data_IF_758003602917
#
_entry.id   IF_758003602917
#
_cell.length_a   1.000
_cell.length_b   1.000
_cell.length_c   1.000
_cell.angle_alpha   90.00
_cell.angle_beta   90.00
_cell.angle_gamma   90.00
#
_symmetry.space_group_name_H-M   'P 1'
#
loop_
_entity.id
_entity.type
_entity.pdbx_description
1 polymer ?
#
# COMPACT_ATOMS: atom_id res chain seq x y z
N UNK A 1 -16.30 20.97 20.57
CA UNK A 1 -15.72 19.94 19.75
C UNK A 1 -15.29 20.67 18.67
N UNK A 2 -14.25 20.11 18.59
CA UNK A 2 -13.36 21.07 17.67
C UNK A 2 -13.62 19.81 16.26
N UNK A 3 -13.52 19.91 15.40
CA UNK A 3 -14.38 18.79 14.06
C UNK A 3 -12.67 18.43 13.85
N UNK A 4 -13.20 16.91 14.14
CA UNK A 4 -12.29 16.01 14.26
C UNK A 4 -11.43 16.28 12.37
N UNK A 5 -10.48 17.30 11.70
CA UNK A 5 -10.62 17.11 10.37
C UNK A 5 -10.30 15.53 10.16
N UNK A 6 -10.22 14.97 8.91
CA UNK A 6 -10.16 13.98 8.18
C UNK A 6 -9.94 14.32 6.90
N UNK A 7 -9.27 13.66 6.05
CA UNK A 7 -9.35 13.50 4.73
C UNK A 7 -9.13 11.77 4.14
N UNK A 8 -9.81 11.90 2.86
CA UNK A 8 -9.84 10.89 1.83
C UNK A 8 -9.02 10.92 1.04
N UNK A 9 -8.06 9.79 1.00
CA UNK A 9 -6.85 9.69 -0.19
C UNK A 9 -7.59 8.22 -0.96
N UNK A 10 -7.30 7.88 -2.57
CA UNK A 10 -7.08 7.31 -3.10
C UNK A 10 -6.39 6.01 -3.09
N UNK A 11 -6.09 5.16 -2.57
CA UNK A 11 -5.39 4.11 -2.75
C UNK A 11 -5.36 3.35 -3.65
N UNK A 12 -4.39 3.20 -4.76
CA UNK A 12 -4.16 2.18 -5.75
C UNK A 12 -4.43 0.64 -5.41
N UNK A 13 -5.63 -0.05 -5.82
CA UNK A 13 -5.79 -1.29 -5.09
C UNK A 13 -5.97 -2.72 -6.66
N UNK A 14 -4.60 -2.96 -6.85
CA UNK A 14 -4.71 -3.98 -7.65
C UNK A 14 -5.53 -5.14 -7.69
N UNK A 15 -6.62 -5.63 -8.81
CA UNK A 15 -7.43 -6.81 -8.82
C UNK A 15 -6.98 -8.03 -9.02
N UNK A 16 -6.88 -8.71 -7.89
CA UNK A 16 -6.21 -10.18 -7.98
C UNK A 16 -6.94 -11.45 -7.66
N UNK A 17 -6.81 -12.67 -8.63
CA UNK A 17 -7.28 -13.58 -8.72
C UNK A 17 -7.60 -14.88 -7.42
N UNK A 18 -6.45 -13.97 -6.55
CA UNK A 18 -6.41 -14.70 -5.27
C UNK A 18 -7.71 -14.46 -4.11
N UNK A 19 -8.45 -15.47 -4.06
CA UNK A 19 -9.52 -15.16 -3.13
C UNK A 19 -8.65 -14.98 -1.54
N UNK A 20 -8.74 -13.47 -1.41
CA UNK A 20 -8.31 -13.67 0.15
C UNK A 20 -9.65 -14.25 1.18
N UNK A 21 -9.25 -14.97 2.52
CA UNK A 21 -9.72 -15.54 3.27
C UNK A 21 -10.65 -13.91 3.54
N UNK A 22 -11.40 -13.41 3.81
CA UNK A 22 -12.38 -12.05 4.28
C UNK A 22 -11.97 -11.65 5.53
N UNK A 23 -11.30 -10.77 5.83
CA UNK A 23 -11.47 -10.37 7.71
C UNK A 23 -11.09 -8.97 7.20
N UNK A 24 -12.38 -8.04 7.76
CA UNK A 24 -12.21 -6.37 7.92
C UNK A 24 -12.35 -6.29 6.63
N UNK A 25 -13.60 -5.45 6.39
CA UNK A 25 -14.16 -4.39 5.48
C UNK A 25 -13.06 -3.30 5.63
N UNK A 26 -12.27 -3.36 4.47
CA UNK A 26 -11.82 -1.76 4.83
C UNK A 26 -11.69 -0.41 4.66
N UNK A 27 -13.53 -0.07 4.97
CA UNK A 27 -14.27 0.71 5.48
C UNK A 27 -14.25 0.97 7.26
N UNK A 28 -13.68 -0.18 8.00
CA UNK A 28 -13.46 0.08 9.01
C UNK A 28 -12.06 -0.10 9.81
N UNK A 29 -10.96 0.58 8.83
CA UNK A 29 -10.03 1.07 8.62
C UNK A 29 -9.74 2.54 8.78
N UNK A 30 -8.96 2.83 9.39
CA UNK A 30 -8.23 4.81 9.16
C UNK A 30 -6.89 4.75 9.39
N UNK A 31 -6.33 5.76 8.71
CA UNK A 31 -4.76 5.99 8.34
C UNK A 31 -4.31 7.07 9.70
N UNK A 32 -3.41 7.04 9.91
CA UNK A 32 -2.17 8.10 10.52
C UNK A 32 -1.02 8.09 9.65
N UNK A 33 -0.58 9.70 9.00
CA UNK A 33 0.45 9.97 8.47
C UNK A 33 1.96 9.47 9.73
N UNK A 34 2.23 8.51 9.45
CA UNK A 34 3.76 8.14 9.59
C UNK A 34 4.82 8.84 9.20
N UNK A 35 4.74 9.53 8.09
CA UNK A 35 5.98 10.26 7.67
C UNK A 35 5.53 10.56 6.50
N UNK A 36 6.08 11.93 5.63
CA UNK A 36 6.19 12.20 4.21
C UNK A 36 6.97 13.18 4.01
N UNK A 37 7.30 13.09 2.42
CA UNK A 37 8.33 13.53 1.57
C UNK A 37 7.95 14.15 0.41
N UNK A 38 9.09 14.53 -0.36
CA UNK A 38 8.19 14.99 -1.70
C UNK A 38 7.85 13.99 -2.56
N UNK A 39 8.20 12.57 -2.70
CA UNK A 39 8.52 11.26 -3.34
C UNK A 39 7.31 10.48 -2.76
N UNK A 40 7.15 10.21 -1.30
CA UNK A 40 6.21 9.31 -0.96
C UNK A 40 5.46 10.01 0.54
N UNK A 41 4.38 9.49 0.63
CA UNK A 41 3.74 9.38 2.85
C UNK A 41 3.56 7.87 2.18
N UNK A 42 4.32 7.95 3.81
CA UNK A 42 4.36 6.85 4.71
C UNK A 42 2.84 6.85 5.60
N UNK A 43 1.57 5.94 5.91
CA UNK A 43 0.97 6.15 6.76
C UNK A 43 1.21 4.42 7.22
N UNK A 44 0.49 4.47 8.80
CA UNK A 44 0.23 3.42 9.36
C UNK A 44 -1.82 3.14 9.53
N UNK A 45 -2.06 2.46 9.04
CA UNK A 45 -3.52 1.92 9.19
C UNK A 45 -3.78 1.27 10.35
N UNK A 46 -4.66 1.22 10.95
CA UNK A 46 -5.29 0.82 11.88
C UNK A 46 -7.00 0.40 11.81
N UNK A 47 -7.39 0.01 12.92
CA UNK A 47 -8.91 -0.06 13.15
C UNK A 47 -9.48 1.40 13.50
N UNK A 48 -10.60 1.78 12.62
CA UNK A 48 -10.86 3.06 13.06
C UNK A 48 -11.60 2.73 14.50
N UNK A 49 -11.84 3.67 15.93
CA UNK A 49 -12.08 3.45 17.22
C UNK A 49 -13.34 2.59 17.24
N UNK A 50 -14.50 3.37 16.37
CA UNK A 50 -15.40 2.65 16.38
C UNK A 50 -16.11 1.51 15.30
N UNK A 51 -14.99 0.89 14.93
CA UNK A 51 -14.84 -0.37 14.01
C UNK A 51 -15.36 -1.61 15.11
N UNK A 52 -16.31 -2.31 14.18
CA UNK A 52 -16.69 -3.47 14.99
C UNK A 52 -15.61 -4.48 14.61
N UNK A 53 -15.56 -5.09 15.66
CA UNK A 53 -14.40 -6.26 15.79
C UNK A 53 -14.19 -7.47 15.27
N UNK A 54 -15.47 -7.79 14.26
CA UNK A 54 -16.51 -8.17 13.33
C UNK A 54 -15.01 -7.90 11.82
N UNK A 55 -15.51 -6.90 11.94
CA UNK A 55 -14.99 -5.99 10.70
C UNK A 55 -13.66 -5.77 10.86
N UNK A 56 -12.61 -5.26 11.72
CA UNK A 56 -11.54 -4.66 11.71
C UNK A 56 -10.86 -5.33 12.99
N UNK A 57 -10.48 -6.75 13.53
CA UNK A 57 -9.66 -7.14 14.40
C UNK A 57 -7.60 -7.04 14.38
N UNK A 58 -7.76 -5.97 13.85
CA UNK A 58 -5.94 -6.10 13.86
C UNK A 58 -5.11 -5.92 14.98
N UNK A 59 -4.38 -6.82 15.26
CA UNK A 59 -3.75 -6.93 16.39
C UNK A 59 -2.41 -5.78 16.11
N UNK A 60 -2.15 -5.81 15.00
CA UNK A 60 -0.90 -4.64 14.72
C UNK A 60 -1.41 -3.54 13.33
N UNK A 61 -0.62 -2.71 13.48
CA UNK A 61 -1.25 -1.23 12.54
C UNK A 61 -0.37 -2.02 10.95
N UNK A 62 -0.90 -2.06 9.65
CA UNK A 62 -0.29 -2.14 8.88
C UNK A 62 0.34 -0.71 7.90
N UNK A 63 1.55 -1.03 7.14
CA UNK A 63 1.79 0.10 6.20
C UNK A 63 1.32 0.27 4.98
N UNK A 64 1.14 1.38 4.76
CA UNK A 64 0.81 1.50 3.33
C UNK A 64 2.01 2.95 3.09
N UNK A 65 2.95 2.66 1.60
CA UNK A 65 3.37 3.72 1.01
C UNK A 65 3.23 4.08 -0.09
N UNK A 66 3.23 5.45 0.02
CA UNK A 66 2.12 5.91 -1.70
C UNK A 66 3.47 6.94 -1.92
N UNK A 67 3.04 6.97 -3.13
CA UNK A 67 4.35 8.07 -4.20
C UNK A 67 3.34 8.21 -5.22
N UNK A 68 3.57 9.50 -6.12
CA UNK A 68 3.28 9.77 -7.60
C UNK A 68 3.53 8.30 -8.37
N UNK A 69 4.34 7.54 -8.73
CA UNK A 69 4.75 6.03 -9.21
C UNK A 69 4.70 5.20 -8.49
N UNK A 70 4.73 5.02 -6.99
CA UNK A 70 4.77 4.12 -6.46
C UNK A 70 3.67 3.72 -5.09
N UNK A 71 3.60 2.31 -5.15
CA UNK A 71 2.27 1.70 -4.07
C UNK A 71 2.96 1.12 -3.70
N UNK A 72 3.15 0.69 -2.24
CA UNK A 72 3.42 -0.55 -1.24
C UNK A 72 2.10 -0.93 -0.25
N UNK A 73 1.93 -2.08 -0.25
CA UNK A 73 1.36 -2.38 0.95
C UNK A 73 1.89 -3.28 1.48
N UNK A 74 2.48 -3.29 2.99
CA UNK A 74 2.28 -4.53 3.89
C UNK A 74 1.60 -5.02 5.70
N UNK A 75 1.05 -5.39 4.69
CA UNK A 75 -0.28 -6.14 6.28
C UNK A 75 -0.60 -7.48 6.41
N UNK A 76 -0.48 -7.96 7.98
CA UNK A 76 -0.75 -9.04 8.14
C UNK A 76 -1.91 -9.15 9.48
N UNK A 77 -2.39 -9.96 9.49
CA UNK A 77 -3.61 -10.00 10.09
C UNK A 77 -4.31 -11.66 10.03
N UNK A 78 -5.41 -11.71 11.29
CA UNK A 78 -5.59 -12.87 11.60
C UNK A 78 -6.99 -13.07 10.79
N UNK A 79 -7.24 -14.21 10.37
CA UNK A 79 -8.66 -14.55 9.75
C UNK A 79 -9.44 -15.54 10.71
N UNK A 80 -10.29 -15.85 11.28
CA UNK A 80 -10.73 -16.83 12.27
C UNK A 80 -12.37 -17.01 11.82
N UNK A 81 -12.71 -18.23 12.25
CA UNK A 81 -13.95 -18.56 12.35
C UNK A 81 -14.24 -19.57 12.82
N UNK A 82 -14.95 -19.57 13.77
CA UNK A 82 -15.23 -21.27 14.36
C UNK A 82 -17.20 -21.37 14.59
N UNK A 83 -17.20 -22.15 13.67
CA UNK A 83 -18.93 -22.67 13.27
C UNK A 83 -19.12 -24.06 13.01
N UNK A 84 -20.47 -24.39 13.02
CA UNK A 84 -20.47 -26.09 13.20
C UNK A 84 -19.91 -26.43 11.88
N UNK A 85 -19.58 -26.28 10.83
CA UNK A 85 -19.01 -26.49 9.62
C UNK A 85 -17.73 -26.46 9.02
N UNK A 86 -17.37 -25.04 9.86
CA UNK A 86 -15.88 -24.55 9.78
C UNK A 86 -15.13 -23.82 10.84
N UNK A 87 -13.75 -24.73 11.26
CA UNK A 87 -13.33 -24.05 12.08
C UNK A 87 -11.72 -23.91 11.59
N UNK A 88 -11.29 -21.98 11.58
CA UNK A 88 -9.75 -22.24 11.19
C UNK A 88 -9.14 -20.63 11.70
N UNK A 89 -7.87 -20.70 12.59
CA UNK A 89 -7.46 -19.38 12.95
C UNK A 89 -6.12 -19.62 12.03
N UNK A 90 -5.98 -18.56 11.20
CA UNK A 90 -5.22 -18.25 10.41
C UNK A 90 -4.44 -16.95 10.49
N UNK A 91 -2.47 -16.71 10.81
CA UNK A 91 -2.04 -15.50 10.11
C UNK A 91 -2.17 -15.21 8.50
N UNK A 92 -2.81 -14.36 7.94
CA UNK A 92 -2.33 -14.15 6.66
C UNK A 92 -1.33 -12.73 7.04
N UNK A 93 -0.07 -12.80 5.77
CA UNK A 93 0.41 -12.07 5.32
C UNK A 93 0.34 -11.73 4.14
N UNK A 94 -0.04 -10.35 3.64
CA UNK A 94 0.09 -9.81 2.87
C UNK A 94 0.45 -8.67 2.29
N UNK A 95 1.41 -8.59 1.24
CA UNK A 95 2.19 -7.70 0.36
C UNK A 95 1.82 -7.25 -1.10
N UNK A 96 1.89 -6.16 -1.48
CA UNK A 96 2.05 -5.67 -3.07
C UNK A 96 2.95 -4.81 -3.23
N UNK A 97 3.73 -4.60 -4.38
CA UNK A 97 4.11 -3.73 -4.23
C UNK A 97 3.60 -3.09 -6.08
N UNK A 98 3.66 -1.86 -6.10
CA UNK A 98 3.32 -1.37 -7.22
C UNK A 98 4.48 -0.21 -8.11
N UNK A 99 4.77 -0.42 -9.06
CA UNK A 99 5.55 0.67 -10.30
C UNK A 99 4.08 1.28 -11.13
N UNK A 100 4.15 2.92 -10.33
CA UNK A 100 2.93 3.09 -11.72
C UNK A 100 3.78 3.74 -12.41
N UNK A 101 3.50 4.26 -14.25
CA UNK A 101 3.89 5.01 -14.97
C UNK A 101 3.01 6.44 -14.44
N UNK A 102 2.24 6.56 -14.47
CA UNK A 102 0.99 7.84 -13.86
C UNK A 102 -0.09 6.83 -12.88
N UNK A 103 -0.62 7.66 -11.92
CA UNK A 103 -2.10 7.04 -11.99
C UNK A 103 -3.22 7.13 -12.78
N UNK A 104 -2.92 7.45 -13.56
CA UNK A 104 -4.15 7.09 -15.23
C UNK A 104 -3.59 6.39 -16.10
N UNK A 105 -2.42 6.00 -16.35
CA UNK A 105 -1.84 4.74 -17.30
C UNK A 105 -1.86 3.71 -16.95
N UNK A 106 -1.03 3.19 -16.09
CA UNK A 106 -0.50 1.71 -15.96
C UNK A 106 0.11 2.02 -14.81
N UNK A 107 0.30 0.55 -14.05
CA UNK A 107 0.70 -0.24 -12.74
C UNK A 107 1.41 -1.38 -12.78
N UNK A 108 2.53 -1.72 -12.77
CA UNK A 108 2.98 -2.89 -13.32
C UNK A 108 3.07 -3.30 -11.67
N UNK A 109 2.75 -4.31 -10.76
CA UNK A 109 2.39 -5.10 -9.44
C UNK A 109 3.16 -6.09 -8.92
N UNK A 110 3.57 -6.49 -8.16
CA UNK A 110 3.47 -7.73 -7.64
C UNK A 110 3.54 -8.21 -6.14
N UNK A 111 2.46 -9.37 -6.23
CA UNK A 111 1.71 -9.50 -4.87
C UNK A 111 2.08 -10.70 -4.03
N UNK A 112 2.58 -10.97 -2.98
CA UNK A 112 3.11 -11.79 -2.18
C UNK A 112 1.89 -12.26 -0.99
N UNK A 113 1.42 -13.09 -1.06
CA UNK A 113 0.75 -14.08 0.09
C UNK A 113 1.07 -15.46 0.76
N UNK A 114 0.85 -14.77 1.89
CA UNK A 114 1.37 -16.24 3.05
C UNK A 114 0.28 -16.46 4.16
N UNK A 115 -0.02 -17.75 4.49
CA UNK A 115 -0.86 -17.93 5.31
C UNK A 115 -0.50 -19.50 6.47
N UNK A 116 -0.88 -18.79 7.64
CA UNK A 116 -0.09 -20.26 8.65
C UNK A 116 -1.04 -20.06 9.55
N UNK A 117 -1.61 -21.69 10.39
CA UNK A 117 -2.11 -21.35 11.80
C UNK A 117 -2.85 -22.85 11.96
N UNK A 118 -4.05 -22.96 11.79
CA UNK A 118 -4.89 -24.01 11.95
C UNK A 118 -5.95 -24.10 11.20
N UNK A 119 -6.44 -25.01 10.70
CA UNK A 119 -7.89 -25.12 9.69
C UNK A 119 -8.35 -26.78 10.06
N UNK A 120 -9.68 -27.24 11.07
CA UNK A 120 -10.24 -28.29 11.21
C UNK A 120 -9.00 -28.75 11.86
N UNK A 121 -8.56 -28.64 13.25
CA UNK A 121 -7.13 -29.28 13.61
C UNK A 121 -5.81 -29.55 12.97
N UNK A 122 -5.71 -29.15 11.77
CA UNK A 122 -4.63 -29.60 11.06
C UNK A 122 -3.67 -28.40 11.30
N UNK A 123 -2.45 -28.46 10.84
CA UNK A 123 -1.71 -27.48 11.04
C UNK A 123 -1.65 -26.69 9.04
N UNK A 124 -1.52 -25.51 9.05
CA UNK A 124 -1.71 -25.38 7.42
C UNK A 124 -1.01 -23.91 7.25
N UNK A 125 0.03 -24.24 6.31
CA UNK A 125 1.08 -23.23 5.54
C UNK A 125 1.50 -23.43 3.84
N UNK A 126 1.01 -21.94 3.93
CA UNK A 126 0.88 -21.78 2.51
C UNK A 126 1.52 -20.30 1.72
N UNK A 127 1.97 -20.13 0.47
CA UNK A 127 2.25 -18.72 -0.37
C UNK A 127 1.79 -19.00 -1.39
N UNK A 128 1.80 -17.96 -1.99
CA UNK A 128 1.73 -17.43 -3.60
C UNK A 128 2.23 -16.32 -3.69
N UNK A 129 3.07 -15.79 -5.28
CA UNK A 129 3.02 -14.69 -5.67
C UNK A 129 2.62 -14.67 -6.56
N UNK A 130 2.13 -13.00 -7.18
CA UNK A 130 1.62 -12.91 -8.86
C UNK A 130 2.36 -11.64 -9.06
N UNK A 131 2.18 -12.01 -10.22
CA UNK A 131 2.85 -10.61 -10.93
C UNK A 131 1.72 -9.86 -11.98
N UNK A 132 1.92 -8.76 -11.75
CA UNK A 132 0.46 -8.46 -13.47
C UNK A 132 0.77 -7.32 -13.88
N UNK A 133 0.15 -6.26 -14.69
CA UNK A 133 0.14 -5.59 -15.43
C UNK A 133 -1.21 -4.43 -15.54
N UNK A 134 -1.76 -3.44 -15.11
CA UNK A 134 -2.78 -3.30 -14.91
C UNK A 134 -2.86 -1.75 -15.88
N UNK A 135 -4.03 -1.68 -16.55
CA UNK A 135 -4.11 -0.28 -17.09
C UNK A 135 -4.93 0.50 -15.58
N UNK A 136 -4.72 1.41 -15.25
CA UNK A 136 -5.00 2.03 -14.14
C UNK A 136 -6.43 2.88 -14.32
N UNK A 137 -6.55 3.22 -15.11
CA UNK A 137 -8.33 3.57 -15.81
C UNK A 137 -9.27 2.51 -15.30
N UNK A 138 -8.63 1.64 -15.77
CA UNK A 138 -9.72 0.37 -14.89
C UNK A 138 -9.80 -0.52 -13.38
N UNK A 139 -8.86 0.05 -13.01
CA UNK A 139 -8.44 -0.23 -11.48
C UNK A 139 -9.43 0.02 -10.63
N UNK A 140 -9.38 -0.64 -9.07
CA UNK A 140 -10.01 -0.31 -8.20
C UNK A 140 -9.04 1.01 -7.37
N UNK A 141 -10.04 1.60 -6.54
CA UNK A 141 -9.11 2.59 -5.49
C UNK A 141 -10.17 2.52 -4.75
N UNK A 142 -9.04 1.96 -3.59
CA UNK A 142 -9.40 2.07 -2.65
C UNK A 142 -9.85 3.67 -1.31
N UNK A 143 -10.89 4.20 -1.10
CA UNK A 143 -10.71 5.14 0.09
C UNK A 143 -10.17 4.86 1.49
N UNK A 144 -9.19 5.53 1.37
CA UNK A 144 -8.67 5.08 2.87
C UNK A 144 -8.70 6.90 3.65
N UNK A 145 -9.06 6.32 4.46
CA UNK A 145 -9.73 7.71 5.60
C UNK A 145 -8.42 8.44 6.61
N UNK A 146 -7.66 9.19 5.70
CA UNK A 146 -6.65 9.70 7.51
C UNK A 146 -7.18 10.27 8.35
N UNK A 147 -7.10 10.50 9.72
CA UNK A 147 -7.77 10.76 10.43
C UNK A 147 -6.98 11.32 11.06
N UNK A 148 -5.56 11.06 11.52
CA UNK A 148 -4.19 11.94 11.80
C UNK A 148 -3.30 12.10 11.47
N UNK A 149 -2.23 13.56 11.61
CA UNK A 149 -0.74 13.17 11.03
C UNK A 149 -1.37 14.44 10.16
N UNK A 150 -2.61 15.09 9.80
CA UNK A 150 -3.08 16.18 8.50
C UNK A 150 -1.77 17.45 8.63
N UNK A 151 -1.82 17.52 9.53
CA UNK A 151 -0.34 18.65 9.34
C UNK A 151 0.67 18.67 8.86
N UNK A 152 1.14 17.27 8.77
CA UNK A 152 2.46 16.86 7.99
C UNK A 152 1.79 17.08 6.51
N UNK A 153 0.76 16.98 5.83
CA UNK A 153 0.72 17.67 4.57
C UNK A 153 1.07 19.04 3.99
N UNK A 154 0.90 19.82 4.89
CA UNK A 154 1.66 21.28 4.83
C UNK A 154 2.21 20.94 5.53
N UNK A 155 3.67 20.99 6.66
CA UNK A 155 5.07 20.35 6.66
C UNK A 155 6.02 20.81 5.91
N UNK A 156 7.22 21.78 6.48
CA UNK A 156 8.21 21.93 5.43
C UNK A 156 8.73 20.26 5.03
N UNK A 157 8.61 19.04 5.53
CA UNK A 157 9.07 17.96 5.10
C UNK A 157 8.26 17.34 3.88
N UNK A 158 7.50 17.31 3.77
CA UNK A 158 6.25 17.12 2.38
C UNK A 158 6.75 17.62 1.51
N UNK A 159 7.56 18.70 1.11
CA UNK A 159 8.65 19.38 0.08
C UNK A 159 9.87 18.81 0.02
N UNK A 160 10.44 18.15 1.50
CA UNK A 160 11.54 17.72 0.82
C UNK A 160 12.30 16.69 0.50
N UNK A 161 12.94 16.76 -0.96
CA UNK A 161 13.54 15.42 -1.50
C UNK A 161 14.13 14.95 -0.29
N UNK A 162 14.22 13.39 -0.31
CA UNK A 162 14.98 12.91 0.75
C UNK A 162 16.29 12.79 -0.38
N UNK A 163 17.39 13.12 0.50
CA UNK A 163 18.93 12.98 0.10
C UNK A 163 19.43 14.63 -0.24
N UNK A 164 18.35 15.66 -0.25
CA UNK A 164 18.80 17.19 -0.56
C UNK A 164 19.83 17.49 0.01
N UNK A 165 20.03 16.74 1.41
CA UNK A 165 20.99 17.29 2.34
C UNK A 165 22.37 16.39 1.97
N UNK A 166 22.52 15.50 1.06
CA UNK A 166 23.82 15.52 0.47
C UNK A 166 24.22 16.59 -0.67
N UNK A 167 24.08 17.58 -1.27
CA UNK A 167 23.65 18.55 -1.95
C UNK A 167 23.90 19.89 -1.56
N UNK A 168 24.00 20.32 -0.23
CA UNK A 168 24.37 21.60 0.26
C UNK A 168 26.07 21.91 0.65
N UNK A 169 26.71 21.83 -0.41
CA UNK A 169 28.11 21.44 -0.60
C UNK A 169 28.23 22.17 -2.04
N UNK A 170 29.26 23.66 -2.55
CA UNK A 170 29.62 24.44 -3.16
C UNK A 170 30.33 23.59 -4.07
N UNK A 171 29.94 22.36 -4.93
CA UNK A 171 30.47 22.21 -6.28
C UNK A 171 29.36 21.51 -7.08
N UNK A 172 29.06 22.44 -8.26
CA UNK A 172 29.83 22.47 -9.38
C UNK A 172 29.69 21.38 -10.57
N UNK A 173 28.50 21.21 -11.16
CA UNK A 173 29.14 20.81 -12.73
C UNK A 173 28.36 19.59 -12.62
N UNK A 174 27.13 19.65 -13.52
CA UNK A 174 26.79 18.30 -14.51
C UNK A 174 25.84 16.93 -14.06
N UNK A 175 25.16 16.56 -14.40
CA UNK A 175 24.54 16.51 -15.87
C UNK A 175 23.04 16.77 -16.45
N UNK A 176 22.65 17.46 -17.41
CA UNK A 176 21.36 17.61 -18.26
C UNK A 176 21.41 15.91 -19.35
N UNK A 177 20.90 15.07 -18.79
CA UNK A 177 20.63 14.02 -20.11
C UNK A 177 18.95 13.61 -19.61
N UNK A 178 18.23 14.69 -20.91
CA UNK A 178 16.88 13.81 -21.97
C UNK A 178 17.76 13.00 -22.86
N UNK A 179 16.96 12.82 -23.41
CA UNK A 179 16.43 11.19 -24.16
C UNK A 179 17.52 10.21 -25.41
N UNK A 180 17.55 9.04 -24.99
CA UNK A 180 18.56 8.49 -26.37
C UNK A 180 17.30 7.55 -26.62
N UNK A 181 16.47 8.51 -27.83
CA UNK A 181 15.67 7.49 -29.07
C UNK A 181 16.97 8.32 -30.49
N UNK A 182 17.25 6.77 -30.97
CA UNK A 182 18.03 6.75 -32.05
C UNK A 182 18.03 5.31 -32.61
N UNK A 183 17.18 4.85 -33.65
CA UNK A 183 17.19 3.24 -34.60
C UNK A 183 17.86 3.55 -35.55
N UNK A 184 19.21 2.55 -35.62
CA UNK A 184 20.02 2.53 -36.46
C UNK A 184 20.12 0.96 -36.78
N UNK A 185 19.00 -0.38 -37.70
CA UNK A 185 19.57 -0.81 -38.39
C UNK A 185 19.83 -0.42 -39.47
N UNK A 186 21.37 -1.26 -39.86
CA UNK A 186 21.67 -1.43 -41.27
C UNK A 186 21.81 -2.06 -41.80
N UNK A 187 21.29 -2.54 -42.95
CA UNK A 187 21.09 -3.84 -43.75
C UNK A 187 22.45 -3.71 -44.35
N UNK A 188 23.15 -5.37 -44.27
CA UNK A 188 23.97 -5.97 -45.46
C UNK A 188 23.71 -7.32 -45.26
#
# INVERSE_FOLDING_TARGET
AKAESSTVIGLFSPAWDAELQKYGGWTSTGASVAGINAIKTTFEVGCLKDAPKTDCDMKHSYTVIQGPETVSVSQIYTASTSDASTSYELTVTESYECSLKSYTESASCTMSIGMTGSADGATVASSTSAKSTYKTATSSYYSLVVTAGLNSFTAPAATETPGAAAAAGPVGALITAAPVVAAAVVAA
#
